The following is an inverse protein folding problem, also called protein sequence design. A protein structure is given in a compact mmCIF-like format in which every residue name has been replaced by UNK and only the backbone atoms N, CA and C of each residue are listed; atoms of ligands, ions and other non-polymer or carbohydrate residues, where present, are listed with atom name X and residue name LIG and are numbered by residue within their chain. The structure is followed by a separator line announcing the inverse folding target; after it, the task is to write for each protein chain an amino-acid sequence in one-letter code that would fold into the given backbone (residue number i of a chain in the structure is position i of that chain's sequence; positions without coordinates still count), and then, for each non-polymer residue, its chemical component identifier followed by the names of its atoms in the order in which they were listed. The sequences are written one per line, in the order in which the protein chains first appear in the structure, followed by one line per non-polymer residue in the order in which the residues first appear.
data_IF_405942132981
#
_entry.id   IF_405942132981
#
_cell.length_a   1.000
_cell.length_b   1.000
_cell.length_c   1.000
_cell.angle_alpha   90.00
_cell.angle_beta   90.00
_cell.angle_gamma   90.00
#
_symmetry.space_group_name_H-M   'P 1'
#
loop_
_entity.id
_entity.type
_entity.pdbx_description
1 polymer ?
#
# COMPACT_ATOMS: atom_id res chain seq x y z
N UNK A 1 1.66 -13.46 -5.04
CA UNK A 1 1.23 -12.56 -5.83
C UNK A 1 1.41 -12.70 -7.65
N UNK A 2 0.60 -12.49 -8.38
CA UNK A 2 0.14 -13.27 -9.80
C UNK A 2 1.59 -12.92 -10.94
N UNK A 3 1.66 -14.00 -11.28
CA UNK A 3 2.70 -12.85 -12.44
C UNK A 3 2.77 -12.39 -13.32
N UNK A 4 1.40 -11.93 -13.85
CA UNK A 4 0.78 -10.83 -14.55
C UNK A 4 0.83 -9.76 -13.88
N UNK A 5 0.59 -9.59 -12.62
CA UNK A 5 1.23 -8.34 -12.09
C UNK A 5 2.69 -8.02 -11.58
N UNK A 6 3.38 -8.86 -11.41
CA UNK A 6 4.36 -8.36 -11.72
C UNK A 6 5.00 -8.01 -12.97
N UNK A 7 4.55 -8.70 -14.11
CA UNK A 7 5.18 -8.25 -15.35
C UNK A 7 4.68 -6.46 -15.55
N UNK A 8 3.31 -6.23 -15.41
CA UNK A 8 3.04 -5.20 -15.72
C UNK A 8 3.71 -3.70 -15.04
N UNK A 9 3.46 -4.24 -13.25
CA UNK A 9 4.53 -2.93 -12.92
C UNK A 9 5.81 -3.44 -12.09
N UNK A 10 6.65 -4.05 -12.16
CA UNK A 10 7.69 -4.58 -11.83
C UNK A 10 8.37 -4.16 -10.63
N UNK A 11 9.13 -4.81 -9.75
CA UNK A 11 9.60 -4.76 -8.42
C UNK A 11 10.95 -4.30 -8.02
N UNK A 12 11.45 -3.24 -7.32
CA UNK A 12 11.05 -2.21 -6.55
C UNK A 12 10.79 -1.31 -7.56
N UNK A 13 9.69 -0.54 -7.30
CA UNK A 13 9.45 0.32 -8.62
C UNK A 13 8.23 1.62 -7.47
N UNK A 14 9.18 3.39 -8.00
CA UNK A 14 8.32 3.88 -7.00
C UNK A 14 6.75 4.19 -6.86
N UNK A 15 6.11 4.79 -6.07
CA UNK A 15 4.47 4.93 -6.11
C UNK A 15 4.25 5.56 -7.20
N UNK A 16 4.65 6.51 -7.71
CA UNK A 16 4.14 6.98 -8.96
C UNK A 16 4.24 6.09 -9.93
N UNK A 17 5.30 4.46 -10.06
CA UNK A 17 5.10 3.99 -11.51
C UNK A 17 3.94 3.08 -10.85
N UNK A 18 3.99 2.46 -9.62
CA UNK A 18 2.54 2.13 -9.23
C UNK A 18 0.98 2.30 -9.35
N UNK A 19 1.45 3.86 -9.09
CA UNK A 19 -0.26 4.34 -9.21
C UNK A 19 -0.56 4.26 -10.92
N UNK A 20 0.26 4.45 -11.61
CA UNK A 20 0.30 4.59 -13.14
C UNK A 20 0.10 3.04 -13.93
N UNK A 21 0.44 2.07 -12.86
CA UNK A 21 0.06 0.91 -13.28
C UNK A 21 -1.59 0.05 -12.86
N UNK A 22 -1.77 0.90 -11.98
CA UNK A 22 -3.03 0.76 -11.25
C UNK A 22 -4.20 1.43 -12.38
N UNK A 23 -3.85 2.71 -12.31
CA UNK A 23 -4.66 3.51 -13.39
C UNK A 23 -5.02 2.86 -14.69
N UNK A 24 -4.12 2.51 -15.25
CA UNK A 24 -4.38 1.47 -16.24
C UNK A 24 -5.51 0.43 -16.24
N UNK A 25 -6.20 0.31 -15.20
CA UNK A 25 -7.12 -0.89 -15.32
C UNK A 25 -6.97 -2.10 -15.75
N UNK A 26 -5.61 -2.79 -15.48
CA UNK A 26 -5.43 -4.45 -15.82
C UNK A 26 -5.12 -5.06 -14.41
N UNK A 27 -4.11 -6.10 -14.89
CA UNK A 27 -3.95 -7.10 -13.62
C UNK A 27 -3.76 -6.59 -12.30
N UNK A 28 -2.67 -5.17 -12.67
CA UNK A 28 -2.53 -4.70 -10.73
C UNK A 28 -3.78 -3.86 -10.42
N UNK A 29 -4.41 -3.20 -11.25
CA UNK A 29 -5.37 -2.58 -10.85
C UNK A 29 -7.04 -3.59 -10.57
N UNK A 30 -6.78 -4.53 -10.89
CA UNK A 30 -7.32 -5.78 -9.97
C UNK A 30 -7.08 -6.03 -8.59
N UNK A 31 -5.58 -6.67 -8.91
CA UNK A 31 -5.36 -6.87 -7.40
C UNK A 31 -5.26 -5.58 -6.54
N UNK A 32 -4.91 -4.50 -6.73
CA UNK A 32 -4.84 -3.33 -6.13
C UNK A 32 -6.16 -3.40 -5.00
N UNK A 33 -7.38 -3.27 -6.04
CA UNK A 33 -8.87 -3.22 -5.69
C UNK A 33 -9.11 -4.66 -4.54
N UNK A 34 -8.61 -5.64 -4.79
CA UNK A 34 -8.57 -6.69 -4.34
C UNK A 34 -8.05 -6.19 -2.63
N UNK A 35 -7.02 -6.21 -2.39
CA UNK A 35 -6.32 -5.87 -1.47
C UNK A 35 -6.62 -4.80 -0.58
N UNK A 36 -7.07 -3.80 -0.87
CA UNK A 36 -7.85 -2.50 -0.84
C UNK A 36 -8.84 -3.07 -0.02
N UNK A 37 -10.24 -4.03 -0.48
CA UNK A 37 -11.21 -4.48 0.47
C UNK A 37 -10.93 -5.56 1.29
N UNK A 38 -9.88 -6.41 1.01
CA UNK A 38 -9.53 -7.04 2.17
C UNK A 38 -9.13 -6.05 3.47
N UNK A 39 -8.31 -5.33 3.42
CA UNK A 39 -8.00 -4.19 4.35
C UNK A 39 -9.25 -3.66 4.82
N UNK A 40 -10.09 -3.28 4.00
CA UNK A 40 -11.37 -2.78 4.65
C UNK A 40 -12.46 -3.67 5.25
N UNK A 41 -12.04 -4.57 4.69
CA UNK A 41 -13.21 -5.88 5.78
C UNK A 41 -12.83 -6.24 6.93
N UNK A 42 -11.25 -6.04 6.65
CA UNK A 42 -11.00 -6.34 8.10
C UNK A 42 -10.71 -5.19 9.42
N UNK A 43 -10.33 -3.89 8.56
CA UNK A 43 -10.88 -2.83 9.41
C UNK A 43 -12.66 -2.71 10.23
N UNK A 44 -13.35 -3.10 9.00
CA UNK A 44 -14.75 -3.45 9.42
C UNK A 44 -14.91 -4.36 10.87
N UNK A 45 -14.35 -5.49 11.26
CA UNK A 45 -13.75 -6.17 12.15
C UNK A 45 -13.24 -5.85 13.26
N UNK A 46 -12.82 -4.78 13.27
CA UNK A 46 -12.32 -4.22 14.40
C UNK A 46 -13.22 -2.69 15.07
N UNK A 47 -13.40 -3.26 16.43
CA UNK A 47 -14.30 -2.39 17.18
C UNK A 47 -13.89 -1.14 17.14
N UNK A 48 -14.85 -0.07 16.99
CA UNK A 48 -14.73 1.35 16.80
C UNK A 48 -13.04 1.85 17.96
N UNK A 49 -12.24 2.37 17.57
CA UNK A 49 -11.10 3.04 18.32
C UNK A 49 -10.13 1.88 18.26
N UNK A 50 -10.31 0.75 17.77
CA UNK A 50 -9.27 -0.35 17.93
C UNK A 50 -8.47 -0.39 16.49
N UNK A 51 -7.29 -1.27 16.35
CA UNK A 51 -6.48 -1.39 15.48
C UNK A 51 -6.55 -2.59 15.45
N UNK A 52 -5.52 -2.87 13.74
CA UNK A 52 -5.68 -4.49 13.17
C UNK A 52 -4.04 -3.85 12.82
N UNK A 53 -2.94 -5.00 12.41
CA UNK A 53 -2.08 -4.91 11.60
C UNK A 53 -1.98 -6.16 11.26
N UNK A 54 -1.90 -5.67 9.64
CA UNK A 54 -1.61 -6.94 8.47
C UNK A 54 -0.09 -6.70 8.30
N UNK A 55 0.51 -7.96 8.34
CA UNK A 55 1.69 -7.55 7.74
C UNK A 55 2.08 -8.54 6.18
N UNK A 56 2.45 -8.25 5.62
CA UNK A 56 2.56 -8.45 4.07
C UNK A 56 3.91 -8.45 3.69
N UNK A 57 3.68 -8.17 2.38
CA UNK A 57 5.32 -7.87 1.23
C UNK A 57 4.90 -7.01 -0.08
N UNK A 58 6.18 -6.66 0.12
CA UNK A 58 6.64 -6.01 -1.03
C UNK A 58 5.74 -6.00 -2.44
N UNK A 59 5.55 -4.86 -2.94
CA UNK A 59 4.63 -4.61 -3.95
C UNK A 59 2.65 -4.59 -3.32
N UNK A 60 2.51 -5.96 -2.50
CA UNK A 60 1.20 -6.10 -1.87
C UNK A 60 0.88 -4.63 -1.06
N UNK A 61 1.68 -4.41 -0.10
CA UNK A 61 1.33 -3.31 0.41
C UNK A 61 1.05 -2.30 -0.65
N UNK A 62 1.94 -1.32 -1.65
CA UNK A 62 1.95 -0.69 -2.05
C UNK A 62 0.96 -0.44 -3.13
N UNK A 63 -0.07 -1.73 -3.94
CA UNK A 63 -0.89 -1.50 -4.56
C UNK A 63 -2.17 -1.46 -3.42
N UNK A 64 -2.11 -2.24 -2.66
CA UNK A 64 -3.29 -2.46 -1.49
C UNK A 64 -3.71 -0.48 -0.67
N UNK A 65 -2.40 0.30 -0.63
CA UNK A 65 -2.53 1.68 -0.35
C UNK A 65 -2.47 2.14 -1.31
N UNK A 66 -2.51 1.75 -2.61
CA UNK A 66 -2.97 3.01 -3.98
C UNK A 66 -3.83 2.95 -3.68
N UNK A 67 -4.67 1.54 -4.20
CA UNK A 67 -6.03 1.76 -4.24
C UNK A 67 -7.12 2.32 -2.57
N UNK A 68 -6.71 2.04 -1.68
CA UNK A 68 -6.88 2.33 -0.41
C UNK A 68 -7.39 4.08 -0.54
N UNK A 69 -5.96 4.69 -1.18
CA UNK A 69 -6.61 6.09 -1.42
C UNK A 69 -6.36 6.58 -2.57
N UNK A 70 -7.38 6.24 -3.55
CA UNK A 70 -7.26 6.12 -4.86
C UNK A 70 -7.23 7.65 -5.29
N UNK A 71 -7.54 8.75 -4.93
CA UNK A 71 -7.40 10.09 -4.94
C UNK A 71 -5.80 11.11 -4.42
N UNK A 72 -5.09 10.26 -3.77
CA UNK A 72 -4.19 10.89 -3.07
C UNK A 72 -2.83 11.31 -4.43
N UNK A 73 -2.08 12.08 -4.07
CA UNK A 73 -0.95 12.55 -4.62
C UNK A 73 0.12 11.24 -4.68
N UNK A 74 -0.08 10.40 -4.76
CA UNK A 74 0.92 9.02 -4.85
C UNK A 74 2.42 9.16 -5.44
N UNK A 75 2.63 9.79 -6.14
CA UNK A 75 3.90 10.57 -6.85
C UNK A 75 5.24 11.39 -5.33
N UNK A 76 4.27 12.30 -4.65
CA UNK A 76 4.68 12.55 -3.48
C UNK A 76 5.25 11.51 -2.57
N UNK A 77 4.25 10.31 -2.19
CA UNK A 77 4.82 9.18 -2.01
C UNK A 77 6.18 8.76 -2.10
N UNK A 78 6.83 9.16 -3.15
CA UNK A 78 8.05 8.08 -2.95
C UNK A 78 8.33 7.23 -3.43
N UNK A 79 9.54 6.50 -3.19
CA UNK A 79 10.09 5.52 -3.29
C UNK A 79 9.46 4.20 -2.56
N UNK A 80 9.26 2.65 -3.16
CA UNK A 80 8.56 1.80 -2.74
C UNK A 80 9.04 1.89 -1.11
N UNK A 81 7.99 0.59 -0.52
CA UNK A 81 8.33 0.74 0.89
C UNK A 81 9.57 -0.04 1.05
N UNK A 82 10.16 -0.09 2.38
CA UNK A 82 11.94 -0.79 2.59
C UNK A 82 10.56 -1.57 3.72
N UNK A 83 12.01 -2.54 4.69
CA UNK A 83 11.72 -3.40 5.87
C UNK A 83 11.33 -2.61 7.02
N UNK A 84 10.73 -3.03 7.23
CA UNK A 84 10.14 -2.44 8.52
C UNK A 84 9.49 -1.17 8.25
N UNK A 85 9.03 -0.93 7.29
CA UNK A 85 8.20 0.36 6.77
C UNK A 85 7.18 -0.20 6.31
N UNK A 86 5.82 0.44 6.07
CA UNK A 86 4.21 0.44 6.19
C UNK A 86 3.36 1.68 5.86
N UNK A 87 2.43 1.49 5.67
CA UNK A 87 1.21 2.36 5.66
C UNK A 87 0.18 2.45 7.04
N UNK A 88 -0.44 3.29 7.61
CA UNK A 88 -1.11 3.44 8.21
C UNK A 88 -2.31 3.64 8.01
N UNK A 89 -3.58 3.26 7.51
CA UNK A 89 -5.01 3.71 7.53
C UNK A 89 -5.87 4.02 8.09
N UNK A 90 -6.67 5.12 8.15
CA UNK A 90 -7.71 5.48 9.03
C UNK A 90 -9.11 5.13 8.46
N UNK A 91 -9.89 4.86 8.61
CA UNK A 91 -11.56 4.05 8.27
C UNK A 91 -12.49 5.27 9.31
N UNK A 92 -12.72 6.31 8.93
CA UNK A 92 -13.47 6.77 10.02
C UNK A 92 -15.39 7.46 9.31
N UNK A 93 -16.23 7.65 10.01
CA UNK A 93 -17.51 7.79 9.31
C UNK A 93 -17.27 9.75 8.15
N UNK A 94 -16.12 10.21 8.05
CA UNK A 94 -15.85 10.96 7.22
C UNK A 94 -14.66 10.52 6.59
N UNK A 95 -14.80 9.44 5.81
CA UNK A 95 -13.57 8.96 4.34
C UNK A 95 -12.53 8.13 5.11
N UNK A 96 -11.40 8.44 4.22
CA UNK A 96 -10.32 7.74 4.99
C UNK A 96 -9.33 8.65 4.85
N UNK A 97 -8.47 8.24 5.88
CA UNK A 97 -6.47 8.91 5.39
C UNK A 97 -5.84 7.38 5.80
N UNK A 98 -4.23 8.12 5.66
CA UNK A 98 -3.27 7.41 5.52
C UNK A 98 -2.02 8.12 5.82
N UNK A 99 -1.05 6.99 6.59
CA UNK A 99 0.15 8.07 6.69
C UNK A 99 1.31 7.08 6.33
N UNK A 100 2.31 7.16 5.45
CA UNK A 100 3.64 6.50 4.93
C UNK A 100 4.03 6.36 6.30
N UNK A 101 4.91 5.39 6.57
CA UNK A 101 5.38 4.95 8.01
C UNK A 101 7.03 4.78 6.86
N UNK A 102 7.86 5.68 7.57
CA UNK A 102 9.48 5.28 6.93
C UNK A 102 9.99 5.59 8.29
N UNK A 103 10.92 4.92 7.80
CA UNK A 103 12.50 4.64 8.45
C UNK A 103 13.22 5.61 8.30
N UNK A 104 13.71 7.11 9.20
CA UNK A 104 15.00 7.28 8.27
C UNK A 104 16.51 6.59 8.49
N UNK A 105 17.08 6.82 7.52
CA UNK A 105 17.67 5.55 7.13
C UNK A 105 19.22 5.35 8.25
N UNK A 106 19.72 6.83 8.56
CA UNK A 106 20.26 6.63 10.01
C UNK A 106 19.73 5.24 11.29
N UNK A 107 18.68 5.32 11.00
CA UNK A 107 17.78 4.58 12.20
C UNK A 107 17.36 2.56 11.27
N UNK A 108 18.10 2.26 10.51
CA UNK A 108 18.13 1.31 10.07
C UNK A 108 18.97 0.51 10.61
N UNK A 109 18.69 -1.08 10.72
CA UNK A 109 19.95 -1.73 11.15
C UNK A 109 20.13 -2.07 9.20
N UNK A 110 21.77 -2.66 9.05
CA UNK A 110 21.93 -3.06 7.80
C UNK A 110 23.14 -4.29 8.14
N UNK A 111 23.12 -4.98 7.63
CA UNK A 111 23.34 -6.86 7.54
C UNK A 111 24.20 -6.35 6.33
N UNK A 112 25.45 -7.19 6.09
CA UNK A 112 26.54 -7.02 5.03
C UNK A 112 26.26 -8.01 4.86
#
# INVERSE_FOLDING_TARGET
LPDPVYAEVGWPRPFAHIAAAVAAGGPAARFAKEQARLWEDIAGQVPDGGRALIVSHGLFVELGAVASLPDADHAAWGEAIGYCEGIRLVYDSDGRGGTLLRLPEENRLIEN
#
